data_IF_323515487584
#
_entry.id   IF_323515487584
#
_cell.length_a   1.000
_cell.length_b   1.000
_cell.length_c   1.000
_cell.angle_alpha   90.00
_cell.angle_beta   90.00
_cell.angle_gamma   90.00
#
_symmetry.space_group_name_H-M   'P 1'
#
loop_
_entity.id
_entity.type
_entity.pdbx_description
1 polymer ?
#
# COMPACT_ATOMS: atom_id res chain seq x y z
N UNK A 1 -15.13 3.76 23.42
CA UNK A 1 -15.38 2.52 22.74
C UNK A 1 -14.91 1.22 24.24
N UNK A 2 -15.56 0.36 24.84
CA UNK A 2 -14.71 -0.77 25.18
C UNK A 2 -13.84 -2.13 24.41
N UNK A 3 -12.93 -2.71 25.03
CA UNK A 3 -12.02 -3.45 23.71
C UNK A 3 -12.97 -4.26 23.11
N UNK A 4 -13.40 -4.18 21.99
CA UNK A 4 -13.32 -6.02 21.73
C UNK A 4 -11.92 -6.96 21.82
N UNK A 5 -12.86 -8.53 21.99
CA UNK A 5 -11.45 -9.09 22.21
C UNK A 5 -10.98 -9.80 20.59
N UNK A 6 -9.80 -9.13 20.93
CA UNK A 6 -8.63 -9.92 19.87
C UNK A 6 -9.18 -11.35 19.89
N UNK A 7 -9.35 -12.21 18.79
CA UNK A 7 -9.66 -13.33 18.17
C UNK A 7 -11.05 -13.73 17.93
N UNK A 8 -12.24 -12.79 18.24
CA UNK A 8 -13.80 -12.86 17.78
C UNK A 8 -13.41 -12.55 16.75
N UNK A 9 -14.54 -13.46 16.06
CA UNK A 9 -14.16 -13.36 14.16
C UNK A 9 -15.61 -12.30 13.87
N UNK A 10 -16.33 -11.90 14.47
CA UNK A 10 -17.32 -10.72 14.52
C UNK A 10 -17.11 -9.24 14.43
N UNK A 11 -15.74 -9.16 15.44
CA UNK A 11 -14.85 -7.74 15.70
C UNK A 11 -14.76 -7.28 14.96
N UNK A 12 -13.96 -7.93 13.57
CA UNK A 12 -13.49 -6.77 12.40
C UNK A 12 -15.04 -6.61 11.68
N UNK A 13 -16.19 -7.15 11.72
CA UNK A 13 -17.38 -6.48 11.07
C UNK A 13 -17.85 -5.69 12.39
N UNK A 14 -17.85 -6.11 13.44
CA UNK A 14 -17.98 -4.81 14.22
C UNK A 14 -17.63 -3.82 13.98
N UNK A 15 -16.16 -3.40 14.09
CA UNK A 15 -15.30 -2.94 13.39
C UNK A 15 -15.16 -1.76 12.73
N UNK A 16 -15.93 -2.23 11.45
CA UNK A 16 -16.49 -1.82 9.97
C UNK A 16 -17.95 -1.29 10.38
N UNK A 17 -18.66 -1.67 11.08
CA UNK A 17 -20.42 -1.22 11.40
C UNK A 17 -19.92 0.26 11.84
N UNK A 18 -18.99 0.35 13.31
CA UNK A 18 -18.43 1.97 13.89
C UNK A 18 -17.84 2.53 13.06
N UNK A 19 -17.18 1.74 12.33
CA UNK A 19 -16.45 3.10 11.60
C UNK A 19 -17.32 3.87 10.12
N UNK A 20 -18.07 3.25 9.87
CA UNK A 20 -18.91 3.73 8.93
C UNK A 20 -20.10 4.50 9.12
N UNK A 21 -20.37 5.34 10.24
CA UNK A 21 -20.48 6.62 10.87
C UNK A 21 -19.42 7.63 10.55
N UNK A 22 -18.46 7.64 10.59
CA UNK A 22 -17.51 8.65 10.30
C UNK A 22 -17.61 8.61 8.55
N UNK A 23 -17.15 8.11 8.12
CA UNK A 23 -17.48 7.60 6.69
C UNK A 23 -18.88 8.58 6.07
N UNK A 24 -19.64 8.25 6.33
CA UNK A 24 -21.04 8.74 6.21
C UNK A 24 -20.90 10.00 6.46
N UNK A 25 -20.92 10.67 7.47
CA UNK A 25 -20.64 12.18 7.85
C UNK A 25 -19.70 13.10 6.57
N UNK A 26 -18.48 12.38 7.00
CA UNK A 26 -17.66 13.05 5.53
C UNK A 26 -17.98 13.07 4.40
N UNK A 27 -18.55 12.06 3.47
CA UNK A 27 -19.33 11.76 2.78
C UNK A 27 -20.08 12.87 2.36
N UNK A 28 -21.23 12.92 2.82
CA UNK A 28 -22.52 13.88 3.31
C UNK A 28 -22.12 15.20 3.34
N UNK A 29 -21.04 15.54 3.93
CA UNK A 29 -21.00 16.77 4.32
C UNK A 29 -20.56 17.26 2.61
N UNK A 30 -21.17 18.52 2.06
CA UNK A 30 -20.85 18.83 0.75
C UNK A 30 -20.19 20.30 0.77
N UNK A 31 -19.63 20.45 1.50
CA UNK A 31 -18.48 21.73 2.25
C UNK A 31 -17.21 20.86 2.60
N UNK A 32 -16.83 19.89 2.65
CA UNK A 32 -15.46 18.49 2.82
C UNK A 32 -15.49 18.32 1.44
N UNK A 33 -14.61 19.40 0.64
CA UNK A 33 -14.25 18.94 -0.57
C UNK A 33 -13.21 17.52 -1.01
N UNK A 34 -13.06 17.07 -1.65
CA UNK A 34 -11.94 15.75 -1.89
C UNK A 34 -11.91 15.73 -3.36
N UNK A 35 -10.77 14.81 -2.87
CA UNK A 35 -9.85 14.72 -4.74
C UNK A 35 -11.35 14.43 -6.17
N UNK A 36 -11.31 15.30 -6.43
CA UNK A 36 -11.97 15.13 -7.65
C UNK A 36 -11.40 14.19 -8.96
N UNK A 37 -11.74 12.97 -9.48
CA UNK A 37 -11.26 12.17 -10.82
C UNK A 37 -11.30 12.79 -11.63
N UNK A 38 -10.89 12.44 -12.93
CA UNK A 38 -11.31 13.04 -14.36
C UNK A 38 -12.63 12.59 -15.07
N UNK A 39 -13.22 11.98 -14.17
CA UNK A 39 -15.01 11.37 -13.96
C UNK A 39 -16.02 11.62 -13.60
N UNK A 40 -15.36 12.73 -12.39
CA UNK A 40 -16.18 13.37 -11.46
C UNK A 40 -16.25 12.88 -10.14
N UNK A 41 -16.08 11.73 -9.80
CA UNK A 41 -16.21 11.05 -8.60
C UNK A 41 -14.83 11.47 -7.86
N UNK A 42 -15.40 11.88 -6.35
CA UNK A 42 -14.88 12.63 -5.22
C UNK A 42 -14.31 11.59 -3.86
N UNK A 43 -13.23 11.72 -4.32
CA UNK A 43 -12.55 10.68 -3.20
C UNK A 43 -12.61 11.46 -1.82
N UNK A 44 -12.80 11.25 -0.86
CA UNK A 44 -12.86 11.75 0.81
C UNK A 44 -12.29 10.93 1.97
N UNK A 45 -12.75 9.98 1.61
CA UNK A 45 -12.07 9.54 3.07
C UNK A 45 -11.63 7.47 2.41
N UNK A 46 -10.77 6.93 3.14
CA UNK A 46 -10.65 5.63 3.00
C UNK A 46 -10.24 4.92 4.09
N UNK A 47 -10.92 3.49 4.72
CA UNK A 47 -10.83 2.94 5.69
C UNK A 47 -10.22 1.63 5.21
N UNK A 48 -9.37 1.13 6.58
CA UNK A 48 -8.74 -0.29 6.37
C UNK A 48 -8.84 -0.71 7.85
N UNK A 49 -9.64 -1.36 8.60
CA UNK A 49 -9.77 -1.28 9.89
C UNK A 49 -9.49 0.09 10.86
N UNK A 50 -8.41 0.24 11.66
CA UNK A 50 -8.11 1.09 12.32
C UNK A 50 -7.33 2.43 11.62
N UNK A 51 -6.74 2.07 10.37
CA UNK A 51 -6.26 3.28 9.48
C UNK A 51 -7.14 3.67 8.88
N UNK A 52 -7.72 4.92 8.93
CA UNK A 52 -7.99 5.75 8.28
C UNK A 52 -7.47 7.07 7.47
N UNK A 53 -7.79 7.00 5.93
CA UNK A 53 -6.76 7.72 5.46
C UNK A 53 -7.84 8.76 5.04
N UNK A 54 -7.62 10.29 5.20
CA UNK A 54 -8.66 11.04 4.61
C UNK A 54 -8.00 12.23 3.57
N UNK A 55 -8.84 12.58 2.35
CA UNK A 55 -8.19 13.27 1.20
C UNK A 55 -8.90 14.67 0.81
N UNK A 56 -8.62 15.48 1.17
CA UNK A 56 -9.35 17.35 1.10
C UNK A 56 -8.58 18.21 -0.12
N UNK A 57 -9.41 18.69 -0.57
CA UNK A 57 -8.81 19.94 -1.62
C UNK A 57 -8.04 20.95 -1.01
N UNK A 58 -8.86 21.59 0.03
CA UNK A 58 -8.12 22.77 1.20
C UNK A 58 -8.39 22.60 2.44
N UNK A 59 -7.53 23.98 3.16
CA UNK A 59 -7.94 23.42 4.67
C UNK A 59 -8.82 24.01 5.53
N UNK A 60 -9.83 24.72 4.49
CA UNK A 60 -11.23 24.71 5.07
C UNK A 60 -12.44 23.37 5.10
N UNK A 61 -11.92 22.71 4.36
CA UNK A 61 -12.25 21.08 3.64
C UNK A 61 -12.11 20.28 5.18
N UNK A 62 -10.58 20.39 5.73
CA UNK A 62 -10.02 20.44 7.20
C UNK A 62 -10.27 20.16 7.71
N UNK A 63 -10.49 21.42 7.90
CA UNK A 63 -11.13 22.03 9.43
C UNK A 63 -12.47 21.09 10.21
N UNK A 64 -13.47 20.92 8.22
CA UNK A 64 -14.81 20.45 8.75
C UNK A 64 -14.47 18.88 8.98
N UNK A 65 -13.30 18.54 8.31
CA UNK A 65 -13.16 17.07 8.91
C UNK A 65 -12.65 16.82 10.40
N UNK A 66 -11.56 17.82 10.89
CA UNK A 66 -11.46 18.12 12.44
C UNK A 66 -12.79 18.13 13.14
N UNK A 67 -13.83 18.91 12.90
CA UNK A 67 -15.16 18.66 13.39
C UNK A 67 -16.00 17.20 13.75
N UNK A 68 -16.30 17.04 12.32
CA UNK A 68 -16.56 15.34 12.08
C UNK A 68 -16.05 14.85 13.06
N UNK A 69 -14.92 14.43 13.05
CA UNK A 69 -13.89 13.47 13.82
C UNK A 69 -14.35 14.10 15.17
N UNK A 70 -13.92 14.91 16.08
CA UNK A 70 -14.87 14.96 17.34
C UNK A 70 -15.79 14.66 17.32
N UNK A 71 -16.87 15.04 16.49
CA UNK A 71 -18.16 14.91 16.56
C UNK A 71 -18.03 13.33 17.10
N UNK A 72 -17.37 12.81 16.02
CA UNK A 72 -17.27 10.94 16.19
C UNK A 72 -17.24 10.53 17.30
N UNK A 73 -15.80 11.18 17.85
CA UNK A 73 -15.34 10.76 19.16
C UNK A 73 -16.08 10.86 19.96
N UNK A 74 -16.84 12.40 20.38
CA UNK A 74 -18.06 12.22 21.09
C UNK A 74 -18.66 11.34 21.33
N UNK A 75 -19.46 10.66 20.19
CA UNK A 75 -20.38 9.90 19.74
C UNK A 75 -19.98 8.48 20.43
N UNK A 76 -18.72 8.11 19.72
CA UNK A 76 -18.33 6.53 19.84
C UNK A 76 -17.51 6.55 20.84
N UNK A 77 -17.04 7.16 21.83
CA UNK A 77 -15.53 7.26 22.55
C UNK A 77 -14.67 6.82 22.10
N UNK A 78 -14.25 6.72 20.50
CA UNK A 78 -13.29 6.94 19.74
C UNK A 78 -11.92 8.02 20.11
N UNK A 79 -10.97 8.05 20.18
CA UNK A 79 -9.50 8.87 20.57
C UNK A 79 -8.89 8.94 18.99
N UNK A 80 -8.17 10.20 18.51
CA UNK A 80 -7.51 9.85 17.35
C UNK A 80 -6.22 9.93 17.49
N UNK A 81 -5.41 9.17 17.31
CA UNK A 81 -3.84 9.36 18.11
C UNK A 81 -2.89 10.05 17.01
N UNK A 82 -3.19 11.60 17.68
CA UNK A 82 -2.31 13.02 17.08
C UNK A 82 -1.02 12.36 16.86
N UNK A 83 -0.45 11.79 18.08
CA UNK A 83 1.23 11.50 18.10
C UNK A 83 1.31 10.54 16.89
N UNK A 84 0.51 9.88 16.18
CA UNK A 84 0.53 8.99 15.40
C UNK A 84 0.01 9.29 13.70
N UNK A 85 -0.40 10.70 13.68
CA UNK A 85 -1.28 10.82 12.57
C UNK A 85 -0.63 12.21 11.80
N UNK A 86 -0.72 11.92 10.48
CA UNK A 86 0.26 12.35 9.61
C UNK A 86 -0.47 13.02 8.77
N UNK A 87 0.11 14.52 8.48
CA UNK A 87 -0.73 15.47 7.19
C UNK A 87 0.65 15.34 6.70
N UNK A 88 0.02 15.71 5.33
CA UNK A 88 1.09 15.95 3.89
C UNK A 88 0.14 16.35 2.73
N UNK A 89 0.58 17.73 2.36
CA UNK A 89 0.11 18.76 1.33
C UNK A 89 0.67 18.36 0.75
N UNK A 90 -0.15 18.15 -0.77
CA UNK A 90 0.16 17.68 -2.06
C UNK A 90 0.04 18.84 -3.15
N UNK A 91 0.95 18.82 -4.09
CA UNK A 91 0.95 20.01 -5.24
C UNK A 91 1.29 21.31 -4.33
N UNK A 92 0.42 22.19 -5.16
CA UNK A 92 0.98 23.77 -4.89
C UNK A 92 -0.66 24.46 -4.09
N UNK A 93 -1.15 23.80 -3.20
CA UNK A 93 -2.10 24.14 -2.09
C UNK A 93 -1.48 25.23 -1.24
N UNK A 94 -2.80 26.00 -1.10
CA UNK A 94 -2.05 26.86 0.24
C UNK A 94 -1.41 26.30 1.61
N UNK A 95 -1.28 26.81 2.56
CA UNK A 95 -0.52 25.78 3.70
C UNK A 95 -0.07 26.75 4.69
N UNK A 96 -1.18 26.40 5.77
CA UNK A 96 -0.31 27.43 7.13
C UNK A 96 -0.05 26.19 8.20
N UNK A 97 1.31 26.14 8.21
CA UNK A 97 2.01 25.46 9.09
C UNK A 97 1.66 25.10 10.29
N UNK A 98 1.76 23.92 11.15
CA UNK A 98 0.95 23.87 12.27
C UNK A 98 -0.22 24.61 12.60
N UNK A 99 -1.44 24.44 11.71
CA UNK A 99 -2.63 24.35 11.88
C UNK A 99 -3.54 24.06 12.53
N UNK A 100 -3.15 22.17 12.73
CA UNK A 100 -3.58 21.04 13.38
C UNK A 100 -2.23 20.46 13.92
N UNK A 101 -2.65 19.64 15.41
CA UNK A 101 -1.88 19.25 16.70
C UNK A 101 -1.46 17.79 15.58
N UNK A 102 -1.35 17.05 14.30
CA UNK A 102 -0.91 16.50 13.75
C UNK A 102 0.65 16.57 13.00
N UNK A 103 1.16 15.20 12.82
CA UNK A 103 2.36 15.60 12.50
C UNK A 103 2.78 15.82 11.18
N UNK A 104 2.99 17.63 10.68
CA UNK A 104 3.27 17.73 9.19
C UNK A 104 4.89 16.89 8.74
N UNK A 105 4.13 16.25 7.32
CA UNK A 105 4.92 15.48 6.64
C UNK A 105 5.68 15.95 5.18
N UNK A 106 6.41 16.22 5.08
CA UNK A 106 7.08 17.25 3.62
C UNK A 106 7.15 16.03 2.94
N UNK A 107 7.65 15.35 2.46
CA UNK A 107 7.75 14.39 1.03
C UNK A 107 6.91 13.81 1.24
N UNK A 108 6.62 12.57 2.10
CA UNK A 108 6.19 10.76 1.91
C UNK A 108 5.10 10.63 3.56
N UNK A 109 4.35 10.45 3.31
CA UNK A 109 3.53 9.55 4.33
C UNK A 109 3.18 8.19 4.25
N UNK A 110 3.49 7.95 4.86
CA UNK A 110 3.27 5.82 5.00
C UNK A 110 1.38 5.59 5.45
N UNK A 111 1.59 4.60 4.48
CA UNK A 111 0.13 4.35 3.85
C UNK A 111 -0.01 2.97 4.01
N UNK A 112 -1.04 2.01 4.96
CA UNK A 112 -1.29 0.59 4.65
C UNK A 112 0.39 -0.35 4.65
N UNK A 113 1.53 0.04 4.91
CA UNK A 113 3.21 -0.44 5.17
C UNK A 113 3.70 -0.10 3.82
N UNK A 114 3.09 1.05 2.29
CA UNK A 114 3.80 1.72 1.51
C UNK A 114 4.03 2.75 1.84
N UNK A 115 5.31 3.58 1.09
CA UNK A 115 5.36 4.76 1.09
C UNK A 115 4.75 5.70 -0.14
N UNK A 116 3.86 6.60 0.45
CA UNK A 116 2.98 7.71 -0.60
C UNK A 116 4.00 8.84 -0.70
N UNK A 117 4.66 9.46 -1.81
CA UNK A 117 5.03 10.79 -1.55
C UNK A 117 4.77 11.82 -2.78
N UNK A 118 5.23 12.70 -2.44
CA UNK A 118 5.56 13.93 -3.58
C UNK A 118 6.24 13.45 -5.03
N UNK A 119 7.44 12.92 -4.35
CA UNK A 119 8.67 12.46 -5.25
C UNK A 119 7.96 10.80 -5.63
N UNK A 120 7.22 10.37 -6.71
CA UNK A 120 6.70 9.09 -6.96
C UNK A 120 8.10 7.63 -7.01
N UNK A 121 9.37 8.15 -7.53
CA UNK A 121 10.39 7.50 -7.44
C UNK A 121 10.90 6.94 -6.11
N UNK A 122 11.33 7.97 -5.46
CA UNK A 122 11.95 8.20 -3.90
C UNK A 122 11.24 7.34 -3.18
N UNK A 123 9.55 7.64 -3.04
CA UNK A 123 8.81 6.78 -2.01
C UNK A 123 9.10 5.26 -2.58
N UNK A 124 8.52 5.51 -3.80
CA UNK A 124 8.92 3.75 -4.96
C UNK A 124 10.13 3.03 -3.89
N UNK A 125 10.94 3.38 -3.91
CA UNK A 125 12.39 2.91 -3.69
C UNK A 125 12.43 2.75 -2.21
N UNK A 126 11.91 3.69 -1.15
CA UNK A 126 12.22 3.55 -0.17
C UNK A 126 11.56 2.62 0.57
N UNK A 127 10.29 2.03 -0.15
CA UNK A 127 9.25 1.31 0.38
C UNK A 127 9.71 -0.24 0.01
N UNK A 128 10.48 0.14 -1.69
CA UNK A 128 11.59 -1.58 -1.45
C UNK A 128 12.34 -1.63 -0.83
N UNK A 129 13.14 -0.71 -0.18
CA UNK A 129 14.40 -0.96 0.83
C UNK A 129 13.50 -1.53 2.41
N UNK A 130 12.92 -0.64 2.59
CA UNK A 130 12.10 -1.36 3.53
C UNK A 130 11.32 -2.97 3.38
N UNK A 131 11.05 -2.93 2.50
CA UNK A 131 10.64 -4.53 2.38
C UNK A 131 11.97 -5.47 1.76
N UNK A 132 12.87 -4.90 1.60
CA UNK A 132 14.48 -5.45 1.36
C UNK A 132 15.02 -6.04 3.02
N UNK A 133 14.74 -4.96 3.80
CA UNK A 133 15.12 -5.10 5.53
C UNK A 133 14.28 -6.04 5.80
N UNK A 134 13.18 -6.48 5.46
CA UNK A 134 12.28 -7.04 6.36
C UNK A 134 12.77 -8.69 5.64
N UNK A 135 13.03 -8.71 4.09
CA UNK A 135 13.42 -9.72 4.05
C UNK A 135 14.62 -10.49 4.42
N UNK A 136 15.45 -9.55 4.37
CA UNK A 136 16.72 -9.80 5.29
C UNK A 136 16.43 -10.27 6.27
N UNK A 137 15.89 -9.25 7.44
CA UNK A 137 15.76 -10.00 8.55
C UNK A 137 15.56 -11.58 9.14
N UNK A 138 14.29 -12.09 8.38
CA UNK A 138 13.28 -13.09 7.98
C UNK A 138 14.68 -14.06 7.18
N UNK A 139 14.99 -13.91 6.53
CA UNK A 139 16.37 -14.60 5.62
C UNK A 139 17.07 -15.14 6.85
N UNK A 140 17.99 -13.98 7.49
CA UNK A 140 18.49 -14.43 8.77
C UNK A 140 18.05 -14.69 9.99
N UNK A 141 16.74 -14.97 10.20
CA UNK A 141 16.30 -15.63 11.36
C UNK A 141 16.35 -17.26 10.90
N UNK A 142 15.60 -17.41 9.81
CA UNK A 142 15.48 -19.00 9.25
C UNK A 142 16.86 -19.31 8.69
N UNK A 143 17.78 -18.66 8.94
CA UNK A 143 19.27 -19.04 8.10
C UNK A 143 19.63 -19.94 9.49
N UNK A 144 19.46 -19.51 10.78
CA UNK A 144 20.11 -19.90 11.81
C UNK A 144 18.86 -22.05 12.02
N UNK A 145 18.79 -22.16 11.44
CA UNK A 145 17.81 -23.48 11.17
C UNK A 145 18.62 -24.02 10.22
N UNK A 146 18.53 -25.59 10.59
CA UNK A 146 19.06 -26.36 9.45
C UNK A 146 18.02 -26.94 8.61
N UNK A 147 17.80 -26.01 7.19
CA UNK A 147 17.01 -26.64 6.38
C UNK A 147 17.31 -27.13 5.52
N UNK A 148 16.13 -28.49 5.04
CA UNK A 148 17.00 -28.48 3.36
C UNK A 148 16.73 -27.48 2.69
N UNK A 149 17.08 -28.00 1.45
CA UNK A 149 16.99 -26.96 -0.02
C UNK A 149 15.15 -27.15 -0.22
N UNK A 150 14.71 -27.99 0.22
CA UNK A 150 12.91 -28.05 -0.12
C UNK A 150 12.07 -27.06 1.04
N UNK A 151 12.68 -27.39 2.23
CA UNK A 151 12.61 -26.31 3.13
C UNK A 151 12.51 -25.15 2.93
N UNK A 152 13.38 -24.76 2.32
CA UNK A 152 14.44 -23.47 2.44
C UNK A 152 13.31 -22.95 1.02
N UNK A 153 12.58 -23.77 0.20
CA UNK A 153 12.10 -22.91 -1.13
C UNK A 153 10.62 -22.91 -0.32
N UNK A 154 10.28 -24.01 0.33
CA UNK A 154 8.74 -23.72 1.31
C UNK A 154 8.80 -22.06 1.95
N UNK A 155 10.00 -21.83 3.00
CA UNK A 155 9.70 -20.66 3.35
C UNK A 155 10.02 -19.52 2.35
N UNK A 156 10.65 -19.94 1.09
CA UNK A 156 10.67 -18.26 0.50
C UNK A 156 9.27 -18.47 0.11
N UNK A 157 9.02 -19.39 -0.61
CA UNK A 157 7.24 -18.73 -1.21
C UNK A 157 6.11 -18.96 -0.11
N UNK A 158 6.26 -19.05 0.90
CA UNK A 158 5.26 -18.83 1.93
C UNK A 158 5.30 -17.53 2.48
N UNK A 159 6.74 -17.10 3.05
CA UNK A 159 6.96 -15.88 4.05
C UNK A 159 7.33 -14.79 2.97
N UNK A 160 9.17 -14.75 2.12
CA UNK A 160 9.38 -13.93 1.46
C UNK A 160 8.16 -13.67 0.63
N UNK A 161 8.06 -14.46 -0.32
CA UNK A 161 6.83 -13.87 -1.60
C UNK A 161 5.57 -13.24 -0.86
N UNK A 162 5.44 -13.55 -0.25
CA UNK A 162 4.42 -12.72 0.54
C UNK A 162 4.86 -11.44 0.96
N UNK A 163 5.67 -11.19 1.36
CA UNK A 163 6.14 -9.76 1.58
C UNK A 163 6.30 -8.96 0.43
N UNK A 164 6.86 -9.25 -1.08
CA UNK A 164 7.18 -8.74 -2.17
C UNK A 164 5.79 -8.70 -2.59
N UNK A 165 4.84 -9.34 -2.88
CA UNK A 165 3.39 -9.61 -3.65
C UNK A 165 2.91 -7.85 -3.48
N UNK A 166 2.12 -7.91 -2.37
CA UNK A 166 1.58 -6.60 -1.52
C UNK A 166 2.07 -5.51 -2.01
N UNK A 167 3.63 -5.01 -1.77
CA UNK A 167 4.09 -3.79 -2.38
C UNK A 167 4.24 -4.05 -4.26
N UNK A 168 4.16 -4.87 -4.36
CA UNK A 168 4.59 -5.15 -5.88
C UNK A 168 2.76 -4.85 -6.86
N UNK A 169 1.81 -4.74 -5.97
CA UNK A 169 0.36 -4.52 -6.36
C UNK A 169 0.20 -3.35 -6.53
N UNK A 170 1.13 -2.18 -6.27
CA UNK A 170 1.11 -0.76 -5.77
C UNK A 170 2.31 -0.01 -7.06
N UNK A 171 3.59 -0.76 -6.46
CA UNK A 171 4.73 0.07 -6.99
C UNK A 171 5.02 -0.94 -8.67
N UNK A 172 6.12 -0.17 -9.18
CA UNK A 172 6.53 -1.14 -10.08
C UNK A 172 7.81 -1.74 -9.28
N UNK A 173 8.43 -3.10 -9.50
CA UNK A 173 10.02 -3.12 -8.95
C UNK A 173 10.85 -2.84 -9.99
N UNK A 174 11.96 -2.21 -9.72
CA UNK A 174 13.03 -2.33 -10.67
C UNK A 174 13.95 -3.52 -10.84
N UNK A 175 15.05 -3.50 -11.79
CA UNK A 175 15.70 -4.50 -11.78
C UNK A 175 16.66 -4.60 -10.83
N UNK A 176 17.32 -3.29 -10.38
CA UNK A 176 18.25 -3.30 -9.44
C UNK A 176 17.77 -4.17 -7.99
N UNK A 177 16.30 -3.62 -7.94
CA UNK A 177 15.49 -4.17 -6.56
C UNK A 177 15.76 -5.73 -6.96
N UNK A 178 14.37 -6.16 -7.96
CA UNK A 178 14.59 -7.58 -8.16
C UNK A 178 15.87 -8.33 -7.85
N UNK A 179 17.38 -7.77 -8.53
CA UNK A 179 18.02 -8.49 -8.22
C UNK A 179 18.81 -8.70 -7.05
N UNK A 180 18.68 -7.73 -6.34
CA UNK A 180 18.61 -7.63 -4.69
C UNK A 180 17.74 -8.48 -4.13
N UNK A 181 17.04 -8.91 -4.32
CA UNK A 181 15.91 -10.58 -4.07
C UNK A 181 16.64 -11.61 -4.26
N UNK A 182 16.85 -11.13 -5.86
CA UNK A 182 17.43 -13.10 -6.12
C UNK A 182 18.54 -13.01 -5.60
N UNK A 183 19.57 -12.19 -4.94
CA UNK A 183 20.50 -12.45 -4.77
C UNK A 183 20.19 -12.91 -3.51
N UNK A 184 19.58 -12.25 -2.28
CA UNK A 184 19.27 -12.48 -0.91
C UNK A 184 18.59 -14.29 -0.94
N UNK A 185 17.61 -13.98 -2.07
CA UNK A 185 17.37 -16.07 -2.15
C UNK A 185 17.89 -16.50 -2.25
N UNK A 186 19.09 -16.29 -3.70
CA UNK A 186 20.34 -17.57 -4.14
C UNK A 186 20.43 -17.39 -2.66
N UNK A 187 21.59 -16.48 -1.92
CA UNK A 187 22.42 -16.85 -0.83
C UNK A 187 22.00 -17.42 0.31
N UNK A 188 20.44 -17.54 0.32
CA UNK A 188 19.63 -18.53 1.64
C UNK A 188 19.48 -19.60 1.11
N UNK A 189 19.07 -19.90 -0.11
CA UNK A 189 19.37 -21.75 -0.72
C UNK A 189 21.02 -21.88 -0.71
N UNK A 190 22.11 -21.34 -1.23
CA UNK A 190 22.97 -21.82 -1.31
C UNK A 190 23.71 -22.16 0.21
N UNK A 191 23.55 -20.94 1.04
CA UNK A 191 24.46 -20.50 2.01
C UNK A 191 26.26 -19.92 1.58
N UNK A 192 26.16 -19.51 0.65
CA UNK A 192 27.56 -18.76 -0.02
C UNK A 192 28.16 -19.85 -0.79
N UNK A 193 27.67 -21.44 -0.49
CA UNK A 193 28.49 -22.40 -1.45
C UNK A 193 27.96 -21.94 -3.02
N UNK A 194 28.64 -22.68 -3.55
CA UNK A 194 28.58 -22.38 -5.06
C UNK A 194 27.20 -23.20 -5.73
N UNK A 195 26.32 -22.43 -6.83
CA UNK A 195 25.22 -22.37 -7.17
C UNK A 195 25.49 -24.01 -7.53
N UNK A 196 24.63 -24.91 -6.75
CA UNK A 196 24.68 -26.32 -7.51
C UNK A 196 23.55 -26.88 -8.28
N UNK A 197 22.51 -25.70 -8.54
CA UNK A 197 21.54 -26.65 -9.29
C UNK A 197 20.94 -24.83 -10.19
N UNK A 198 20.84 -25.35 -11.40
CA UNK A 198 20.76 -24.04 -11.98
C UNK A 198 18.97 -23.20 -11.49
N UNK A 199 19.00 -21.92 -11.65
CA UNK A 199 18.12 -21.24 -11.60
C UNK A 199 16.40 -21.91 -12.15
N UNK A 200 16.70 -22.24 -13.47
CA UNK A 200 15.55 -23.20 -13.78
C UNK A 200 15.12 -24.12 -14.13
N UNK A 201 15.95 -24.93 -12.80
CA UNK A 201 15.54 -26.16 -12.52
C UNK A 201 14.85 -25.78 -11.39
N UNK A 202 15.57 -24.72 -10.65
CA UNK A 202 14.75 -24.28 -8.87
C UNK A 202 13.66 -23.64 -9.51
N UNK A 203 12.90 -23.40 -10.46
CA UNK A 203 11.35 -22.79 -10.62
C UNK A 203 10.93 -23.56 -11.14
N UNK A 204 11.19 -25.14 -11.47
CA UNK A 204 10.19 -26.30 -12.44
C UNK A 204 9.54 -26.33 -11.55
N UNK A 205 8.21 -27.04 -11.87
CA UNK A 205 7.52 -27.94 -11.58
C UNK A 205 8.06 -29.36 -10.46
N UNK A 206 7.83 -30.03 -9.57
CA UNK A 206 7.61 -31.12 -8.46
C UNK A 206 8.36 -32.35 -10.27
N UNK A 207 7.15 -32.32 -10.71
CA UNK A 207 6.84 -33.39 -12.17
C UNK A 207 8.44 -33.27 -13.18
N UNK A 208 8.71 -32.25 -13.17
CA UNK A 208 10.23 -32.33 -14.00
C UNK A 208 11.51 -32.36 -12.99
N UNK A 209 11.28 -32.80 -11.25
CA UNK A 209 12.10 -32.73 -10.32
C UNK A 209 12.66 -31.64 -10.22
N UNK A 210 11.83 -30.59 -10.11
CA UNK A 210 11.91 -28.98 -10.09
C UNK A 210 11.86 -29.12 -8.63
N UNK A 211 12.07 -27.54 -8.00
CA UNK A 211 11.34 -27.35 -6.43
C UNK A 211 10.18 -26.69 -6.56
N UNK A 212 9.95 -25.94 -7.83
CA UNK A 212 8.70 -25.32 -7.73
C UNK A 212 9.08 -23.59 -6.70
N UNK A 213 10.40 -23.14 -6.76
CA UNK A 213 10.45 -22.01 -6.34
C UNK A 213 9.71 -20.88 -7.05
N UNK A 214 9.05 -19.77 -6.54
CA UNK A 214 8.43 -19.14 -6.91
C UNK A 214 9.54 -17.34 -7.65
N UNK A 215 9.15 -17.41 -9.14
CA UNK A 215 9.94 -16.59 -9.66
C UNK A 215 9.42 -15.08 -9.99
N UNK A 216 9.91 -14.42 -9.08
CA UNK A 216 9.32 -13.21 -8.97
C UNK A 216 8.46 -12.29 -10.15
N UNK A 217 9.82 -12.56 -11.01
CA UNK A 217 9.60 -11.67 -12.54
C UNK A 217 8.08 -12.17 -13.15
N UNK A 218 8.14 -13.22 -13.19
CA UNK A 218 6.76 -14.28 -13.55
C UNK A 218 5.61 -13.30 -12.59
N UNK A 219 5.55 -13.46 -11.70
CA UNK A 219 4.94 -12.73 -10.67
C UNK A 219 4.51 -11.13 -10.75
N UNK A 220 5.29 -10.35 -10.99
CA UNK A 220 5.82 -8.63 -11.43
C UNK A 220 4.44 -9.21 -12.52
N UNK A 221 4.69 -9.94 -13.84
CA UNK A 221 3.98 -9.67 -15.19
C UNK A 221 2.62 -9.90 -14.65
N UNK A 222 2.39 -11.47 -13.68
CA UNK A 222 0.74 -11.86 -13.31
C UNK A 222 -0.03 -10.78 -12.89
N UNK A 223 0.34 -10.30 -11.74
CA UNK A 223 0.20 -9.32 -11.04
C UNK A 223 -0.80 -8.22 -12.11
N UNK A 224 0.41 -7.38 -12.85
CA UNK A 224 0.21 -6.57 -13.95
C UNK A 224 -0.84 -7.01 -14.64
N UNK A 225 -1.10 -8.29 -15.25
CA UNK A 225 -2.06 -8.75 -16.09
C UNK A 225 -3.35 -8.76 -15.56
N UNK A 226 -3.30 -9.33 -14.14
CA UNK A 226 -4.15 -9.26 -12.91
C UNK A 226 -4.91 -8.26 -12.83
N UNK A 227 -4.67 -6.90 -12.86
CA UNK A 227 -5.03 -5.61 -12.25
C UNK A 227 -5.39 -5.25 -13.54
N UNK A 228 -4.77 -5.14 -15.07
CA UNK A 228 -5.68 -4.81 -16.43
C UNK A 228 -6.74 -5.55 -16.62
N UNK A 229 -6.40 -6.88 -16.46
CA UNK A 229 -7.72 -7.68 -16.73
C UNK A 229 -9.01 -7.01 -15.79
N UNK A 230 -8.80 -6.80 -14.49
CA UNK A 230 -9.91 -6.26 -13.58
C UNK A 230 -10.40 -4.85 -14.17
N UNK A 231 -9.34 -4.18 -14.37
CA UNK A 231 -9.63 -2.69 -14.82
C UNK A 231 -10.69 -2.67 -16.39
N UNK A 232 -10.14 -4.08 -17.22
CA UNK A 232 -11.06 -3.81 -18.61
C UNK A 232 -12.67 -4.73 -18.18
N UNK A 233 -12.66 -5.73 -17.40
CA UNK A 233 -13.87 -6.45 -17.51
C UNK A 233 -14.24 -6.27 -15.78
N UNK A 234 -14.34 -5.85 -15.00
CA UNK A 234 -15.08 -5.21 -14.00
C UNK A 234 -16.28 -4.51 -13.78
N UNK A 235 -17.17 -5.29 -13.83
CA UNK A 235 -18.70 -4.42 -13.69
C UNK A 235 -18.86 -3.46 -12.43
N UNK A 236 -17.55 -3.43 -11.60
CA UNK A 236 -18.02 -2.74 -10.20
C UNK A 236 -17.25 -1.19 -10.66
N UNK A 237 -17.68 -0.54 -10.32
CA UNK A 237 -16.70 1.05 -10.07
C UNK A 237 -15.73 0.96 -9.08
N UNK A 238 -14.59 0.90 -9.60
CA UNK A 238 -13.62 1.39 -8.60
C UNK A 238 -13.18 3.01 -8.50
N UNK A 239 -13.03 3.59 -8.00
CA UNK A 239 -12.63 4.65 -8.20
C UNK A 239 -11.21 5.04 -8.39
N UNK A 240 -10.13 3.98 -8.20
CA UNK A 240 -8.75 3.82 -8.52
C UNK A 240 -9.02 3.65 -10.63
N UNK A 241 -10.08 3.02 -10.93
CA UNK A 241 -9.96 2.87 -12.16
C UNK A 241 -10.02 4.05 -12.91
N UNK A 242 -10.94 5.36 -12.15
CA UNK A 242 -10.85 6.88 -13.11
C UNK A 242 -9.40 7.18 -12.44
N UNK A 243 -8.80 6.77 -11.81
CA UNK A 243 -7.04 7.91 -11.57
C UNK A 243 -6.50 6.83 -12.62
N UNK A 244 -6.64 5.42 -12.64
CA UNK A 244 -5.76 4.96 -13.84
C UNK A 244 -6.24 5.11 -15.35
N UNK A 245 -7.61 5.13 -15.69
CA UNK A 245 -8.10 6.00 -16.90
C UNK A 245 -7.45 7.16 -16.64
N UNK A 246 -7.57 8.24 -15.97
CA UNK A 246 -6.63 9.31 -15.93
C UNK A 246 -5.30 9.13 -16.15
N UNK A 247 -4.45 8.47 -15.62
CA UNK A 247 -3.31 7.91 -15.49
C UNK A 247 -2.95 7.44 -17.21
N UNK A 248 -3.99 6.78 -17.42
CA UNK A 248 -3.67 6.40 -19.35
C UNK A 248 -4.23 7.57 -20.22
N UNK A 249 -4.69 8.40 -19.80
CA UNK A 249 -4.85 10.28 -20.26
C UNK A 249 -3.54 10.27 -19.55
N UNK A 250 -4.08 11.95 -20.42
CA UNK A 250 -3.45 13.39 -20.77
C UNK A 250 -2.10 13.27 -21.96
N UNK A 251 -0.71 13.53 -22.13
CA UNK A 251 -0.25 13.63 -23.39
C UNK A 251 -0.19 12.36 -24.29
N UNK A 252 -0.99 11.49 -24.36
CA UNK A 252 -1.61 10.53 -25.11
C UNK A 252 -1.85 9.12 -25.54
N UNK A 253 -3.01 8.64 -26.14
CA UNK A 253 -2.91 8.05 -26.82
C UNK A 253 -3.01 8.27 -28.12
N UNK A 254 -1.46 8.98 -28.57
CA UNK A 254 -0.50 8.46 -28.25
C UNK A 254 0.81 9.50 -28.04
N UNK A 255 1.29 9.52 -27.11
CA UNK A 255 1.87 8.77 -25.96
C UNK A 255 2.88 9.27 -25.21
N UNK A 256 3.53 9.11 -24.01
CA UNK A 256 3.15 8.90 -22.96
C UNK A 256 3.64 8.99 -21.51
N UNK A 257 2.45 9.59 -20.52
CA UNK A 257 1.62 10.64 -19.97
C UNK A 257 1.44 11.14 -18.70
N UNK A 258 0.46 11.87 -18.72
CA UNK A 258 1.05 13.07 -17.75
C UNK A 258 -0.49 13.65 -16.71
N UNK A 259 0.61 14.32 -15.44
CA UNK A 259 -0.11 14.97 -14.30
C UNK A 259 0.65 15.98 -12.96
N UNK A 260 0.02 17.09 -12.86
CA UNK A 260 -0.07 17.67 -11.63
C UNK A 260 -1.57 17.75 -11.10
N UNK A 261 -1.06 17.36 -9.61
CA UNK A 261 -2.42 17.26 -8.83
C UNK A 261 -1.86 18.01 -7.45
N UNK A 262 -3.12 18.87 -7.21
CA UNK A 262 -3.19 19.99 -5.38
C UNK A 262 -3.97 18.97 -4.66
N UNK A 263 -3.77 18.74 -3.45
CA UNK A 263 -4.72 18.00 -2.56
C UNK A 263 -3.65 17.89 -1.63
N UNK A 264 -4.37 17.53 0.06
CA UNK A 264 -3.62 17.11 1.08
C UNK A 264 -4.10 15.45 1.16
N UNK A 265 -3.22 15.24 2.13
CA UNK A 265 -3.65 13.30 2.41
C UNK A 265 -2.98 13.45 3.64
N UNK A 266 -4.13 13.42 4.36
CA UNK A 266 -3.95 12.96 5.62
C UNK A 266 -4.30 11.29 6.32
N UNK A 267 -3.57 10.83 6.75
CA UNK A 267 -3.51 9.63 7.85
C UNK A 267 -3.38 9.21 9.11
N UNK A 268 -4.34 9.02 9.78
CA UNK A 268 -5.08 8.53 10.91
C UNK A 268 -4.59 7.27 11.39
N UNK A 269 -4.06 7.40 12.61
CA UNK A 269 -4.20 5.88 13.50
C UNK A 269 -3.99 5.65 14.95
#
# INVERSE_FOLDING_TARGET
MRNFSLGCPLSSLLYSLVAEPLAILIKQDETVKGIKSSQGNISKIFQFADDTTITVEDEASMDRVIVHLHNYGLASGAKINENKSEIMYCGVATRTPGRWEFREVVDEVKVLGVYLGKQQGEARDKTWENVISKVQKLLNLWNQRKLTIKGKTVIINSLIISKIIYPLSVYDLPDRILNKFNSQITTFIWRRNRNLINHKSLIAPYKEGGLKLVDILSKKQAIRIKLVTKFLTSSTKHIWFDYFRSYLESFGTKTVFNFEIKAAICNFY
#
